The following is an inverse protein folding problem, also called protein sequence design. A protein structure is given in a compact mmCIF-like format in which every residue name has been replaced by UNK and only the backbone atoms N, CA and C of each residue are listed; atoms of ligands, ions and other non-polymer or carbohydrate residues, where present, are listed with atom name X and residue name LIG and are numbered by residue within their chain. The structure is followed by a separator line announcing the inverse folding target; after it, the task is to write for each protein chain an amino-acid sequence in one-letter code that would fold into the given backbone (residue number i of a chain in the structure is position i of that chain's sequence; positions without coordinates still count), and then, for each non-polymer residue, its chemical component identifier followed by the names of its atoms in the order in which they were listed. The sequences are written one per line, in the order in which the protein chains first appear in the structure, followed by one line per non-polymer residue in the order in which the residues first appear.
data_IF_767142797702
#
_entry.id   IF_767142797702
#
_cell.length_a   1.000
_cell.length_b   1.000
_cell.length_c   1.000
_cell.angle_alpha   90.00
_cell.angle_beta   90.00
_cell.angle_gamma   90.00
#
_symmetry.space_group_name_H-M   'P 1'
#
loop_
_entity.id
_entity.type
_entity.pdbx_description
1 polymer ?
#
# COMPACT_ATOMS: atom_id res chain seq x y z
N UNK A 1 64.48 3.80 30.43
CA UNK A 1 63.71 2.48 30.44
C UNK A 1 62.13 2.81 29.40
N UNK A 2 62.37 2.89 28.20
CA UNK A 2 60.99 2.84 27.19
C UNK A 2 60.90 3.56 26.54
N UNK A 3 61.26 4.39 25.68
CA UNK A 3 60.95 4.08 23.94
C UNK A 3 59.73 4.41 23.74
N UNK A 4 59.35 5.17 23.05
CA UNK A 4 59.29 4.81 21.26
C UNK A 4 58.45 6.24 20.73
N UNK A 5 59.60 6.75 19.83
CA UNK A 5 59.61 6.83 18.37
C UNK A 5 58.74 8.12 18.09
N UNK A 6 59.16 9.01 17.25
CA UNK A 6 59.70 9.57 15.82
C UNK A 6 58.41 9.53 14.95
N UNK A 7 58.14 9.94 13.71
CA UNK A 7 58.90 11.06 13.39
C UNK A 7 58.14 11.90 12.41
N UNK A 8 58.21 13.04 11.65
CA UNK A 8 57.28 14.08 10.70
C UNK A 8 57.89 13.07 9.19
N UNK A 9 57.06 13.62 8.53
CA UNK A 9 57.16 15.30 7.57
C UNK A 9 56.11 15.90 6.74
N UNK A 10 56.19 17.27 7.11
CA UNK A 10 55.43 17.97 5.78
C UNK A 10 56.40 17.67 4.62
N UNK A 11 55.51 17.73 3.44
CA UNK A 11 55.78 17.91 2.35
C UNK A 11 55.74 19.07 1.36
N UNK A 12 56.30 20.08 1.43
CA UNK A 12 56.58 21.40 0.72
C UNK A 12 55.36 20.82 -0.99
N UNK A 13 55.21 22.02 -1.65
CA UNK A 13 54.85 22.29 -2.83
C UNK A 13 55.72 22.87 -3.66
N UNK A 14 55.75 22.74 -5.56
CA UNK A 14 55.99 23.88 -6.38
C UNK A 14 56.46 22.27 -7.80
N UNK A 15 56.40 23.38 -8.50
CA UNK A 15 55.33 23.25 -9.89
C UNK A 15 55.83 22.83 -11.02
N UNK A 16 54.29 23.22 -11.98
CA UNK A 16 54.15 22.85 -12.99
C UNK A 16 55.23 22.25 -14.23
N UNK A 17 55.16 21.54 -15.10
CA UNK A 17 55.33 21.55 -16.75
C UNK A 17 55.18 20.22 -17.53
N UNK A 18 54.34 19.54 -17.91
CA UNK A 18 54.08 18.87 -19.39
C UNK A 18 53.22 17.95 -19.90
N UNK A 19 52.41 18.74 -20.35
CA UNK A 19 51.52 18.29 -21.79
C UNK A 19 51.89 16.97 -21.92
N UNK A 20 50.58 16.32 -21.81
CA UNK A 20 50.24 15.04 -22.20
C UNK A 20 48.85 14.73 -22.00
N UNK A 21 47.91 15.67 -23.17
CA UNK A 21 46.66 15.38 -23.37
C UNK A 21 45.91 13.69 -24.12
N UNK A 22 46.39 12.44 -23.20
CA UNK A 22 45.85 11.43 -23.39
C UNK A 22 44.37 11.10 -23.89
N UNK A 23 44.42 12.08 -25.12
CA UNK A 23 43.28 12.11 -25.48
C UNK A 23 42.49 10.37 -25.86
N UNK A 24 41.58 10.35 -25.01
CA UNK A 24 41.09 8.66 -24.64
C UNK A 24 39.65 8.90 -25.68
N UNK A 25 39.51 8.16 -26.66
CA UNK A 25 38.24 8.46 -27.68
C UNK A 25 37.47 7.15 -26.22
N UNK A 26 36.72 8.07 -25.67
CA UNK A 26 35.91 6.93 -25.10
C UNK A 26 34.52 6.77 -26.32
N UNK A 27 34.74 5.96 -26.77
CA UNK A 27 33.73 5.16 -27.62
C UNK A 27 32.44 5.26 -26.60
N UNK A 28 31.50 6.32 -26.71
CA UNK A 28 30.17 6.28 -25.68
C UNK A 28 29.10 5.03 -26.12
N UNK A 29 28.51 4.42 -25.94
CA UNK A 29 27.85 3.24 -26.21
C UNK A 29 27.00 3.91 -25.70
N UNK A 30 25.85 4.66 -26.63
CA UNK A 30 24.55 4.99 -26.25
C UNK A 30 23.80 3.89 -26.41
N UNK A 31 24.01 3.69 -24.96
CA UNK A 31 22.69 2.78 -24.68
C UNK A 31 21.31 3.43 -24.79
N UNK A 32 20.52 3.02 -25.50
CA UNK A 32 19.23 3.13 -26.09
C UNK A 32 18.75 1.60 -25.63
N UNK A 33 18.49 2.09 -23.85
CA UNK A 33 18.32 1.07 -23.37
C UNK A 33 16.18 1.10 -23.57
N UNK A 34 15.39 1.40 -24.49
CA UNK A 34 14.20 1.32 -24.52
C UNK A 34 14.14 -0.29 -23.97
N UNK A 35 13.81 -0.06 -22.42
CA UNK A 35 13.29 -0.83 -21.68
C UNK A 35 11.32 -0.75 -21.77
N UNK A 36 11.18 -0.87 -23.05
CA UNK A 36 9.77 -0.75 -23.04
C UNK A 36 9.56 -2.04 -22.28
N UNK A 37 8.64 -1.62 -20.92
CA UNK A 37 8.05 -2.85 -19.99
C UNK A 37 6.78 -2.99 -20.59
N UNK A 38 7.05 -3.99 -21.46
CA UNK A 38 5.87 -4.85 -22.08
C UNK A 38 4.80 -5.26 -21.34
N UNK A 39 5.31 -5.27 -19.33
CA UNK A 39 4.39 -4.97 -18.85
C UNK A 39 3.63 -3.46 -18.24
N UNK A 40 3.26 -2.57 -19.52
CA UNK A 40 2.37 -2.12 -18.70
C UNK A 40 0.62 -2.47 -18.36
N UNK A 41 0.85 -3.60 -17.75
CA UNK A 41 -0.81 -3.94 -17.21
C UNK A 41 -1.27 -2.65 -16.48
N UNK A 42 -1.90 -2.28 -16.64
CA UNK A 42 -2.68 -1.42 -16.12
C UNK A 42 -2.94 -1.64 -14.57
N UNK A 43 -2.33 -0.44 -13.76
CA UNK A 43 -1.81 -0.78 -12.14
C UNK A 43 -3.24 -1.16 -11.51
N UNK A 44 -3.03 -2.65 -11.04
CA UNK A 44 -4.14 -3.48 -10.73
C UNK A 44 -4.97 -2.41 -9.16
N UNK A 45 -6.02 -2.03 -9.23
CA UNK A 45 -6.32 -1.44 -8.32
C UNK A 45 -6.14 -1.81 -7.08
N UNK A 46 -5.02 -1.27 -5.91
CA UNK A 46 -4.72 -1.87 -4.79
C UNK A 46 -5.08 -0.89 -3.39
N UNK A 47 -5.68 -1.56 -2.17
CA UNK A 47 -5.83 -1.09 -1.19
C UNK A 47 -5.37 -1.61 0.18
N UNK A 48 -5.03 -0.45 1.03
CA UNK A 48 -4.18 -0.63 2.10
C UNK A 48 -4.63 -0.90 3.63
N UNK A 49 -4.37 -1.17 4.45
CA UNK A 49 -4.85 -1.48 6.08
C UNK A 49 -3.74 -1.53 6.36
N UNK A 50 -3.25 -0.08 7.40
CA UNK A 50 -2.64 0.33 8.56
C UNK A 50 -3.18 0.20 9.83
N UNK A 51 -1.98 -0.73 11.04
CA UNK A 51 -2.65 -0.49 12.05
C UNK A 51 -1.45 -0.36 12.81
N UNK A 52 -1.56 0.94 13.40
CA UNK A 52 0.26 0.92 14.00
C UNK A 52 1.16 1.14 13.05
N UNK A 53 2.19 0.56 13.34
CA UNK A 53 3.53 0.57 11.98
C UNK A 53 3.27 -0.94 10.97
N UNK A 54 2.48 -1.56 11.14
CA UNK A 54 1.72 -2.64 10.49
C UNK A 54 1.13 -2.53 9.22
N UNK A 55 1.16 -2.98 8.34
CA UNK A 55 0.53 -2.99 7.20
C UNK A 55 -0.02 -4.20 6.22
N UNK A 56 -1.44 -4.02 5.59
CA UNK A 56 -1.78 -5.06 4.32
C UNK A 56 -2.13 -4.47 2.84
N UNK A 57 -1.18 -4.96 2.59
CA UNK A 57 -2.23 -4.33 0.52
C UNK A 57 -2.29 -5.52 0.12
N UNK A 58 -3.69 -5.76 -0.42
CA UNK A 58 -4.44 -6.31 -1.12
C UNK A 58 -5.01 -5.65 -2.34
N UNK A 59 -4.64 -6.62 -3.24
CA UNK A 59 -5.65 -6.37 -4.72
C UNK A 59 -7.47 -6.86 -4.54
N UNK A 60 -7.67 -6.14 -5.40
CA UNK A 60 -9.09 -6.23 -5.37
C UNK A 60 -9.45 -7.89 -5.60
N UNK A 61 -10.54 -8.19 -4.51
CA UNK A 61 -11.12 -9.56 -4.13
C UNK A 61 -12.25 -9.74 -5.31
N UNK A 62 -12.71 -8.63 -5.69
CA UNK A 62 -13.47 -8.34 -6.85
C UNK A 62 -13.27 -6.88 -8.20
N UNK A 63 -13.22 -7.14 -9.65
CA UNK A 63 -13.29 -5.97 -9.98
C UNK A 63 -13.37 -6.34 -11.33
N UNK A 64 -13.92 -5.31 -12.00
CA UNK A 64 -14.83 -5.74 -13.42
C UNK A 64 -14.19 -4.17 -14.29
N UNK A 65 -12.63 -4.12 -14.03
CA UNK A 65 -11.94 -3.03 -14.84
C UNK A 65 -12.24 -1.79 -14.67
N UNK A 66 -13.39 -1.34 -13.67
CA UNK A 66 -14.06 -0.03 -13.03
C UNK A 66 -15.32 -0.02 -13.69
N UNK A 67 -15.63 -0.66 -14.35
CA UNK A 67 -16.70 -1.52 -14.79
C UNK A 67 -18.01 -2.20 -13.55
N UNK A 68 -19.39 -1.40 -13.53
CA UNK A 68 -20.20 -1.82 -12.55
C UNK A 68 -20.23 -3.49 -12.11
N UNK A 69 -20.21 -4.20 -11.02
CA UNK A 69 -20.11 -5.53 -10.56
C UNK A 69 -21.69 -5.76 -10.93
N UNK A 70 -22.16 -6.84 -11.31
CA UNK A 70 -23.35 -7.46 -11.55
C UNK A 70 -24.12 -7.58 -9.92
N UNK A 71 -25.03 -7.34 -9.27
CA UNK A 71 -26.01 -7.29 -8.17
C UNK A 71 -25.54 -8.19 -7.76
N UNK A 72 -25.54 -9.67 -7.98
CA UNK A 72 -25.43 -11.10 -7.87
C UNK A 72 -23.96 -11.59 -7.72
N UNK A 73 -23.00 -10.80 -8.57
CA UNK A 73 -21.99 -10.82 -8.66
C UNK A 73 -20.95 -10.24 -7.40
N UNK A 74 -21.69 -9.18 -6.58
CA UNK A 74 -21.62 -8.11 -5.14
C UNK A 74 -21.55 -9.38 -4.50
N UNK A 75 -22.81 -10.00 -4.16
CA UNK A 75 -23.13 -10.58 -2.96
C UNK A 75 -21.83 -11.92 -2.68
N UNK A 76 -21.37 -12.65 -3.95
CA UNK A 76 -21.33 -13.30 -3.95
C UNK A 76 -19.76 -13.50 -3.50
N UNK A 77 -19.29 -12.15 -4.36
CA UNK A 77 -17.65 -11.34 -3.97
C UNK A 77 -18.05 -11.05 -1.93
N UNK A 78 -18.26 -10.66 -2.02
CA UNK A 78 -19.09 -10.34 -0.37
C UNK A 78 -18.64 -11.61 0.36
N UNK A 79 -19.00 -12.60 -0.06
CA UNK A 79 -19.11 -14.52 0.05
C UNK A 79 -17.88 -14.83 0.52
N UNK A 80 -17.46 -14.42 -0.53
CA UNK A 80 -15.79 -15.08 -0.83
C UNK A 80 -14.72 -14.75 0.63
N UNK A 81 -13.91 -15.52 1.22
CA UNK A 81 -13.62 -15.88 1.95
C UNK A 81 -12.22 -16.47 2.03
N UNK A 82 -11.85 -16.87 1.02
CA UNK A 82 -10.38 -17.18 0.47
C UNK A 82 -9.68 -16.69 0.20
N UNK A 83 -8.18 -16.68 0.36
CA UNK A 83 -7.19 -15.83 0.67
C UNK A 83 -7.34 -14.31 1.01
N UNK A 84 -8.39 -14.21 1.77
CA UNK A 84 -8.30 -12.96 2.07
C UNK A 84 -7.30 -12.31 3.25
N UNK A 85 -6.20 -11.33 2.99
CA UNK A 85 -5.51 -11.07 3.73
C UNK A 85 -5.96 -10.51 5.07
N UNK A 86 -5.40 -11.06 5.97
CA UNK A 86 -5.62 -10.70 7.60
C UNK A 86 -4.53 -9.71 8.06
N UNK A 87 -5.16 -8.42 9.07
CA UNK A 87 -3.69 -8.15 10.33
C UNK A 87 -4.54 -8.20 11.25
N UNK A 88 -4.05 -7.83 12.99
CA UNK A 88 -4.27 -8.08 13.94
C UNK A 88 -4.52 -6.50 13.80
N UNK A 89 -5.89 -6.32 15.11
CA UNK A 89 -5.80 -5.64 15.51
C UNK A 89 -6.00 -4.98 16.76
N UNK A 90 -5.28 -4.14 18.07
CA UNK A 90 -5.86 -4.15 18.82
C UNK A 90 -7.08 -3.04 19.21
N UNK A 91 -8.05 -3.51 19.84
CA UNK A 91 -9.14 -2.50 19.83
C UNK A 91 -8.81 -1.22 20.78
N UNK A 92 -8.12 -0.48 20.86
CA UNK A 92 -7.41 0.69 21.68
C UNK A 92 -6.61 1.57 20.35
N UNK A 93 -6.23 0.64 19.34
CA UNK A 93 -5.82 1.59 18.30
C UNK A 93 -6.34 1.97 16.66
N UNK A 94 -6.41 2.66 16.33
CA UNK A 94 -6.65 3.04 14.83
C UNK A 94 -6.42 2.45 13.77
N UNK A 95 -7.33 2.08 13.16
CA UNK A 95 -7.08 0.77 11.48
C UNK A 95 -7.48 2.31 10.69
N UNK A 96 -5.98 2.73 9.43
CA UNK A 96 -6.42 3.24 8.38
C UNK A 96 -6.72 2.07 7.84
N UNK A 97 -7.57 2.92 6.22
CA UNK A 97 -7.86 2.24 5.22
C UNK A 97 -7.33 3.08 4.40
N UNK A 98 -6.56 2.90 3.73
CA UNK A 98 -5.88 4.06 2.14
C UNK A 98 -6.36 3.04 1.04
N UNK A 99 -6.53 3.46 0.26
CA UNK A 99 -7.03 3.59 -1.45
C UNK A 99 -6.01 4.40 -2.58
N UNK A 100 -6.19 4.20 -3.64
CA UNK A 100 -5.76 4.85 -4.81
C UNK A 100 -6.63 5.98 -4.76
N UNK A 101 -6.03 7.51 -5.57
CA UNK A 101 -6.80 8.54 -5.78
C UNK A 101 -7.92 8.04 -6.49
N UNK A 102 -7.99 7.38 -7.83
CA UNK A 102 -8.88 6.91 -8.70
C UNK A 102 -9.80 6.26 -7.92
N UNK A 103 -9.98 5.65 -7.04
CA UNK A 103 -10.84 4.69 -5.90
C UNK A 103 -11.44 5.92 -5.59
N UNK A 104 -10.72 7.04 -4.84
CA UNK A 104 -11.45 7.71 -3.63
C UNK A 104 -12.32 8.82 -4.80
N UNK A 105 -11.64 9.58 -6.34
CA UNK A 105 -12.34 10.26 -7.18
C UNK A 105 -13.90 9.60 -7.46
N UNK A 106 -13.97 8.17 -7.39
CA UNK A 106 -15.05 7.38 -7.63
C UNK A 106 -16.18 7.45 -5.95
N UNK A 107 -16.13 7.83 -5.10
CA UNK A 107 -16.23 7.44 -3.91
C UNK A 107 -15.83 5.95 -3.82
N UNK A 108 -16.08 5.91 -1.89
CA UNK A 108 -15.93 4.57 -1.42
C UNK A 108 -16.70 4.22 -0.57
N UNK A 109 -16.68 3.37 0.14
CA UNK A 109 -17.62 3.49 2.23
C UNK A 109 -16.71 1.98 2.83
N UNK A 110 -16.63 1.81 3.67
CA UNK A 110 -16.43 0.88 4.30
C UNK A 110 -17.63 -0.76 4.86
N UNK A 111 -17.24 -1.64 4.49
CA UNK A 111 -18.52 -2.44 4.79
C UNK A 111 -18.10 -3.67 6.07
N UNK A 112 -18.71 -3.48 7.15
CA UNK A 112 -18.74 -4.78 8.15
C UNK A 112 -19.12 -6.23 7.88
N UNK A 113 -18.29 -6.73 7.58
CA UNK A 113 -19.14 -8.35 7.18
C UNK A 113 -20.16 -7.97 6.15
N UNK A 114 -20.27 -7.29 5.37
CA UNK A 114 -20.88 -6.37 4.14
C UNK A 114 -22.17 -5.83 4.33
N UNK A 115 -22.34 -5.35 5.34
CA UNK A 115 -23.35 -4.01 5.92
C UNK A 115 -22.52 -2.96 6.11
N UNK A 116 -23.08 -1.61 5.89
CA UNK A 116 -22.00 -0.57 5.46
C UNK A 116 -21.89 0.09 6.93
N UNK A 117 -20.98 0.41 7.20
CA UNK A 117 -20.21 0.80 8.48
C UNK A 117 -19.57 2.56 8.22
N UNK A 118 -19.44 2.86 7.25
CA UNK A 118 -19.58 4.40 6.61
C UNK A 118 -20.28 4.92 5.84
N UNK A 119 -20.27 6.44 6.08
CA UNK A 119 -20.30 6.90 4.64
C UNK A 119 -19.54 6.85 3.47
N UNK A 120 -20.02 7.36 2.22
CA UNK A 120 -19.40 7.58 1.41
C UNK A 120 -18.13 8.50 1.12
N UNK A 121 -17.04 8.39 1.08
CA UNK A 121 -16.35 9.35 0.92
C UNK A 121 -15.35 9.61 0.17
N UNK A 122 -14.60 10.74 -0.55
CA UNK A 122 -13.91 10.99 -2.11
C UNK A 122 -12.61 11.06 -1.02
N UNK A 123 -12.42 10.87 0.04
CA UNK A 123 -10.87 10.92 0.54
C UNK A 123 -9.97 9.94 0.30
N UNK A 124 -8.52 9.94 0.44
CA UNK A 124 -7.55 8.72 -0.10
C UNK A 124 -7.32 7.96 1.40
N UNK A 125 -7.94 8.07 2.37
CA UNK A 125 -8.00 7.47 3.36
C UNK A 125 -9.24 7.74 4.50
N UNK A 126 -8.94 6.65 5.23
CA UNK A 126 -10.24 6.41 6.22
C UNK A 126 -9.65 6.16 7.80
N UNK A 127 -9.96 6.88 8.77
CA UNK A 127 -9.58 6.12 9.74
C UNK A 127 -10.92 6.14 10.65
N UNK A 128 -10.53 4.61 11.90
CA UNK A 128 -11.47 4.13 12.43
C UNK A 128 -10.89 3.39 13.35
N UNK A 129 -11.59 4.05 14.55
CA UNK A 129 -11.34 3.02 16.06
C UNK A 129 -11.03 1.42 15.98
N UNK A 130 -10.07 1.19 16.75
CA UNK A 130 -10.18 -0.61 16.46
C UNK A 130 -11.96 -1.36 17.41
N UNK A 131 -11.92 -0.63 18.22
CA UNK A 131 -13.00 -0.71 19.07
C UNK A 131 -14.43 -1.09 18.13
N UNK A 132 -14.48 -0.60 16.61
CA UNK A 132 -15.87 -0.70 16.24
C UNK A 132 -15.61 -1.96 15.37
N UNK A 133 -14.78 -2.51 15.13
CA UNK A 133 -14.35 -3.91 14.52
C UNK A 133 -14.71 -5.04 14.79
N UNK A 134 -14.99 -4.66 16.51
CA UNK A 134 -15.26 -6.21 17.41
C UNK A 134 -16.16 -5.73 18.44
N UNK A 135 -17.46 -4.77 18.07
CA UNK A 135 -18.40 -4.19 18.50
C UNK A 135 -19.69 -5.06 18.19
N UNK A 136 -20.34 -5.54 18.85
CA UNK A 136 -21.78 -6.27 18.27
C UNK A 136 -22.63 -5.24 17.78
N UNK A 137 -22.29 -3.88 18.54
CA UNK A 137 -23.25 -2.61 17.51
C UNK A 137 -23.69 -2.64 15.96
N UNK A 138 -22.33 -2.87 15.77
CA UNK A 138 -22.07 -2.62 13.95
C UNK A 138 -22.17 -3.78 13.50
N UNK A 139 -22.53 -4.78 14.02
CA UNK A 139 -22.62 -6.27 13.18
C UNK A 139 -21.32 -6.84 13.45
N UNK A 140 -20.04 -6.61 14.29
CA UNK A 140 -18.99 -7.45 14.56
C UNK A 140 -19.54 -8.97 15.20
N UNK A 141 -18.85 -9.91 15.37
CA UNK A 141 -19.57 -11.28 16.35
C UNK A 141 -17.53 -11.32 16.53
N UNK A 142 -17.74 -11.77 17.86
CA UNK A 142 -16.26 -13.04 18.34
C UNK A 142 -14.66 -11.83 18.00
N UNK A 143 -13.84 -12.96 17.33
CA UNK A 143 -12.63 -12.04 17.36
C UNK A 143 -12.37 -11.90 16.00
N UNK A 144 -12.98 -12.00 14.84
CA UNK A 144 -12.54 -12.15 13.73
C UNK A 144 -13.88 -11.08 13.16
N UNK A 145 -13.63 -10.50 12.39
CA UNK A 145 -14.50 -9.93 11.48
C UNK A 145 -13.79 -9.34 9.85
N UNK A 146 -14.85 -9.68 8.43
CA UNK A 146 -14.63 -8.80 7.44
C UNK A 146 -14.60 -7.44 7.43
N UNK A 147 -13.61 -6.64 6.86
CA UNK A 147 -14.05 -5.01 6.35
C UNK A 147 -13.62 -5.47 4.97
N UNK A 148 -14.48 -4.73 4.23
CA UNK A 148 -14.65 -4.65 2.64
C UNK A 148 -14.59 -2.95 2.10
N UNK A 149 -13.61 -2.85 1.49
CA UNK A 149 -13.32 -1.50 0.93
C UNK A 149 -14.08 -1.77 -0.58
N UNK A 150 -15.51 -0.56 -0.50
CA UNK A 150 -16.32 -0.98 -1.61
C UNK A 150 -16.31 0.04 -2.29
N UNK A 151 -15.80 0.40 -3.68
CA UNK A 151 -15.61 1.66 -4.55
C UNK A 151 -16.66 1.73 -5.26
N UNK A 152 -17.33 2.97 -5.56
CA UNK A 152 -18.52 3.06 -5.96
C UNK A 152 -19.32 3.63 -5.21
N UNK A 153 -20.33 4.25 -5.46
CA UNK A 153 -22.31 4.73 -4.92
C UNK A 153 -23.03 3.63 -4.41
N UNK A 154 -24.35 4.04 -3.77
CA UNK A 154 -25.12 3.34 -3.20
C UNK A 154 -25.63 2.24 -4.11
N UNK A 155 -25.94 2.67 -5.74
CA UNK A 155 -26.50 1.80 -7.02
C UNK A 155 -24.79 1.04 -7.47
N UNK A 156 -24.00 1.50 -7.03
CA UNK A 156 -23.11 1.38 -8.15
C UNK A 156 -22.12 0.72 -7.52
N UNK A 157 -21.34 -0.31 -7.16
CA UNK A 157 -20.16 -0.97 -6.71
C UNK A 157 -19.47 -1.25 -8.15
N UNK A 158 -17.67 -0.97 -7.78
CA UNK A 158 -16.82 -1.45 -9.26
C UNK A 158 -15.88 -1.86 -8.95
N UNK A 159 -15.53 -2.02 -7.68
CA UNK A 159 -14.38 -2.71 -6.82
C UNK A 159 -14.91 -3.16 -5.19
N UNK A 160 -13.94 -4.62 -4.86
CA UNK A 160 -14.18 -4.79 -3.73
C UNK A 160 -12.69 -5.09 -3.14
N UNK A 161 -12.22 -4.89 -2.32
CA UNK A 161 -11.31 -5.16 -1.20
C UNK A 161 -11.62 -5.54 -0.02
N UNK A 162 -11.30 -6.91 0.44
CA UNK A 162 -11.53 -7.34 1.56
C UNK A 162 -10.51 -8.09 2.23
N UNK A 163 -10.57 -7.18 3.54
CA UNK A 163 -9.32 -7.77 4.82
C UNK A 163 -10.28 -8.26 5.69
N UNK A 164 -9.77 -9.05 6.25
CA UNK A 164 -10.02 -10.13 7.91
C UNK A 164 -9.13 -9.18 9.05
N UNK A 165 -9.66 -8.60 9.71
CA UNK A 165 -9.52 -8.08 10.79
C UNK A 165 -9.36 -9.08 12.51
N UNK A 166 -8.63 -9.59 12.76
CA UNK A 166 -8.36 -10.41 13.63
C UNK A 166 -8.49 -9.33 15.43
N UNK A 167 -9.10 -9.95 15.85
CA UNK A 167 -8.61 -9.01 16.97
C UNK A 167 -6.88 -9.75 17.93
N UNK A 168 -6.44 -8.61 18.31
CA UNK A 168 -5.57 -8.68 19.20
C UNK A 168 -5.65 -8.85 20.01
N UNK A 169 -4.89 -9.84 21.51
CA UNK A 169 -4.74 -10.05 22.76
C UNK A 169 -3.99 -8.72 22.99
N UNK A 170 -4.45 -7.74 23.31
CA UNK A 170 -3.83 -6.33 24.51
C UNK A 170 -3.32 -7.35 26.02
#
# INVERSE_FOLDING_TARGET
MTSLSAAEPHLKSAPAAARSRRTIAVAGAVCAGLLVLTACEKPTAVATVTVADISVTSEATCYEDGKAIKPADVDKCLKEKKDVRHITVDPTETVRFGVDPVIADKSWTLLLNGQRLTDYSKKTYLAVPGSVFFNEQYGASGSSTIVTIAEGGENKVTGLWSFRLKKGSS
#
